data_IF_310038026509
#
_entry.id   IF_310038026509
#
_cell.length_a   1.000
_cell.length_b   1.000
_cell.length_c   1.000
_cell.angle_alpha   90.00
_cell.angle_beta   90.00
_cell.angle_gamma   90.00
#
_symmetry.space_group_name_H-M   'P 1'
#
loop_
_entity.id
_entity.type
_entity.pdbx_description
1 polymer ?
#
# COMPACT_ATOMS: atom_id res chain seq x y z
N UNK A 1 0.38 1.76 -40.42
CA UNK A 1 1.02 1.32 -39.54
C UNK A 1 2.06 2.02 -39.18
N UNK A 2 1.53 3.21 -37.65
CA UNK A 2 2.74 3.89 -37.13
C UNK A 2 3.19 3.51 -35.97
N UNK A 3 4.53 2.86 -36.28
CA UNK A 3 5.02 2.06 -35.25
C UNK A 3 5.24 3.42 -34.59
N UNK A 4 4.35 3.69 -33.01
CA UNK A 4 4.61 4.33 -31.73
C UNK A 4 5.91 4.26 -31.76
N UNK A 5 6.94 4.24 -31.92
CA UNK A 5 8.60 4.50 -31.83
C UNK A 5 8.55 5.05 -29.80
N UNK A 6 9.07 4.23 -28.95
CA UNK A 6 9.75 4.47 -27.84
C UNK A 6 8.91 5.69 -27.12
N UNK A 7 7.51 5.03 -26.30
CA UNK A 7 7.47 6.46 -25.01
C UNK A 7 8.48 5.37 -24.04
N UNK A 8 9.14 6.45 -23.28
CA UNK A 8 9.84 6.59 -22.85
C UNK A 8 9.50 6.15 -21.17
N UNK A 9 8.96 4.68 -20.71
CA UNK A 9 8.21 4.18 -20.44
C UNK A 9 8.48 4.65 -18.70
N UNK A 10 10.03 5.37 -18.28
CA UNK A 10 10.07 5.10 -17.24
C UNK A 10 9.72 5.93 -16.38
N UNK A 11 9.19 7.19 -16.96
CA UNK A 11 8.72 8.04 -16.23
C UNK A 11 7.44 7.45 -15.84
N UNK A 12 6.49 6.67 -16.76
CA UNK A 12 5.24 5.92 -16.17
C UNK A 12 5.51 5.30 -14.44
N UNK A 13 6.71 4.17 -14.94
CA UNK A 13 7.33 3.28 -13.95
C UNK A 13 7.46 3.95 -12.70
N UNK A 14 8.41 5.29 -12.75
CA UNK A 14 8.47 5.85 -11.74
C UNK A 14 7.10 6.22 -11.02
N UNK A 15 6.34 6.68 -11.76
CA UNK A 15 5.05 7.57 -10.84
C UNK A 15 4.07 6.70 -10.39
N UNK A 16 4.61 5.11 -11.16
CA UNK A 16 4.07 4.19 -10.44
C UNK A 16 4.17 3.74 -8.65
N UNK A 17 5.88 3.43 -8.81
CA UNK A 17 6.45 3.24 -7.95
C UNK A 17 6.11 4.58 -6.88
N UNK A 18 5.87 5.66 -7.11
CA UNK A 18 6.18 6.93 -6.07
C UNK A 18 4.32 6.68 -5.75
N UNK A 19 3.64 6.39 -6.29
CA UNK A 19 1.94 6.09 -5.89
C UNK A 19 1.98 4.44 -4.75
N UNK A 20 2.46 4.04 -5.48
CA UNK A 20 2.95 2.24 -4.39
C UNK A 20 3.73 2.97 -2.72
N UNK A 21 4.94 3.66 -3.23
CA UNK A 21 5.21 4.07 -2.16
C UNK A 21 4.55 5.39 -0.85
N UNK A 22 4.07 5.82 -1.57
CA UNK A 22 2.43 7.15 -1.16
C UNK A 22 1.86 6.41 -0.02
N UNK A 23 1.55 4.96 -0.88
CA UNK A 23 0.84 4.26 0.02
C UNK A 23 0.87 4.03 1.08
N UNK A 24 2.26 3.08 0.87
CA UNK A 24 2.91 2.53 2.05
C UNK A 24 3.46 2.94 3.41
N UNK A 25 4.09 4.57 2.90
CA UNK A 25 4.15 5.15 3.92
C UNK A 25 3.23 5.96 4.58
N UNK A 26 1.96 6.11 4.45
CA UNK A 26 0.76 6.33 4.95
C UNK A 26 0.22 5.58 5.89
N UNK A 27 0.27 4.22 5.24
CA UNK A 27 -0.33 2.74 5.65
C UNK A 27 0.86 2.59 7.13
N UNK A 28 2.10 2.94 6.90
CA UNK A 28 3.27 2.51 7.98
C UNK A 28 3.03 3.85 8.71
N UNK A 29 2.62 4.74 8.39
CA UNK A 29 2.52 5.81 9.33
C UNK A 29 1.75 5.73 10.68
N UNK A 30 0.44 5.26 10.18
CA UNK A 30 -0.86 4.75 10.85
C UNK A 30 -1.24 3.14 11.74
N UNK A 31 0.17 2.67 11.10
CA UNK A 31 0.63 1.05 11.83
C UNK A 31 1.23 2.03 13.14
N UNK A 32 2.24 2.47 13.10
CA UNK A 32 2.99 3.09 13.80
C UNK A 32 2.80 3.81 15.42
N UNK A 33 1.61 4.52 14.69
CA UNK A 33 0.77 5.69 15.36
C UNK A 33 -0.08 4.68 16.47
N UNK A 34 -0.81 3.80 15.91
CA UNK A 34 -1.45 2.38 16.63
C UNK A 34 -0.72 1.81 17.30
N UNK A 35 0.45 1.61 17.31
CA UNK A 35 1.52 0.58 17.75
C UNK A 35 1.97 1.86 19.32
N UNK A 36 2.60 2.86 19.13
CA UNK A 36 2.54 3.78 20.29
C UNK A 36 1.24 4.25 20.95
N UNK A 37 0.27 4.23 20.56
CA UNK A 37 -1.36 4.76 21.53
C UNK A 37 -2.32 4.03 20.76
N UNK A 38 -2.38 2.88 21.35
CA UNK A 38 -3.61 1.56 21.07
C UNK A 38 -4.51 1.77 21.56
N UNK A 39 -5.62 3.29 20.71
CA UNK A 39 -7.09 3.09 20.95
C UNK A 39 -7.64 2.87 19.77
N UNK A 40 -9.33 2.93 20.06
CA UNK A 40 -10.01 2.76 19.06
C UNK A 40 -10.16 3.56 17.68
N UNK A 41 -9.84 4.18 18.42
CA UNK A 41 -9.56 5.32 16.91
C UNK A 41 -8.82 5.83 16.12
N UNK A 42 -7.31 4.94 16.61
CA UNK A 42 -6.08 4.76 15.91
C UNK A 42 -6.31 3.77 15.45
N UNK A 43 -7.12 2.82 15.84
CA UNK A 43 -7.37 1.25 15.17
C UNK A 43 -7.97 1.49 14.09
N UNK A 44 -9.55 2.28 13.98
CA UNK A 44 -9.96 2.86 12.65
C UNK A 44 -9.08 3.73 11.79
N UNK A 45 -8.55 4.07 12.53
CA UNK A 45 -8.06 5.61 11.39
C UNK A 45 -6.83 4.32 10.26
N UNK A 46 -6.25 3.15 11.17
CA UNK A 46 -5.06 2.03 10.54
C UNK A 46 -6.28 1.18 9.49
N UNK A 47 -6.91 0.89 9.75
CA UNK A 47 -7.98 0.50 8.56
C UNK A 47 -8.45 0.90 7.90
N UNK A 48 -9.05 2.00 7.99
CA UNK A 48 -9.68 3.37 7.38
C UNK A 48 -8.64 3.38 6.09
N UNK A 49 -6.98 3.36 6.75
CA UNK A 49 -6.34 4.11 5.67
C UNK A 49 -5.52 2.81 4.77
N UNK A 50 -5.94 1.51 5.31
CA UNK A 50 -5.37 0.43 4.77
C UNK A 50 -6.36 -0.22 3.51
N UNK A 51 -7.84 0.49 3.71
CA UNK A 51 -8.93 -0.03 3.02
C UNK A 51 -8.63 1.32 1.89
N UNK A 52 -8.61 2.41 2.18
CA UNK A 52 -8.76 3.56 0.95
C UNK A 52 -7.20 3.16 -0.05
N UNK A 53 -5.92 2.36 0.49
CA UNK A 53 -4.97 2.19 -0.24
C UNK A 53 -4.71 0.55 -0.81
N UNK A 54 -5.54 -0.05 -0.45
CA UNK A 54 -5.62 -1.82 -0.85
C UNK A 54 -5.77 -1.91 -2.41
N UNK A 55 -7.04 -0.46 -2.82
CA UNK A 55 -7.26 -0.31 -4.19
C UNK A 55 -6.86 0.15 -5.09
N UNK A 56 -5.97 0.66 -4.63
CA UNK A 56 -5.22 1.30 -5.95
C UNK A 56 -3.87 0.54 -5.61
N UNK A 57 -3.14 -0.42 -4.47
CA UNK A 57 -2.25 -1.03 -4.84
C UNK A 57 -2.31 -2.15 -5.72
N UNK A 58 -3.54 -2.56 -5.28
CA UNK A 58 -4.35 -3.71 -5.97
C UNK A 58 -4.28 -3.63 -7.52
N UNK A 59 -4.85 -2.55 -8.02
CA UNK A 59 -4.94 -2.13 -9.44
C UNK A 59 -3.45 -2.21 -10.11
N UNK A 60 -2.21 -1.32 -9.99
CA UNK A 60 -1.07 -1.36 -10.62
C UNK A 60 -0.89 -3.00 -9.73
N UNK A 61 -0.62 -3.50 -8.97
CA UNK A 61 -0.33 -4.63 -8.79
C UNK A 61 -0.63 -6.29 -9.89
N UNK A 62 -1.94 -6.08 -10.61
CA UNK A 62 -2.61 -6.71 -11.47
C UNK A 62 -1.66 -6.34 -12.73
N UNK A 63 -1.05 -5.29 -12.96
CA UNK A 63 0.02 -4.87 -14.63
C UNK A 63 1.40 -5.11 -14.41
N UNK A 64 1.10 -4.87 -12.63
CA UNK A 64 3.27 -4.77 -12.19
C UNK A 64 3.34 -5.70 -11.47
N UNK A 65 3.41 -7.07 -11.21
CA UNK A 65 3.07 -7.91 -10.50
C UNK A 65 4.34 -7.85 -9.41
N UNK A 66 5.49 -7.20 -9.16
CA UNK A 66 6.29 -6.60 -8.30
C UNK A 66 5.95 -5.75 -7.27
N UNK A 67 4.53 -4.91 -6.95
CA UNK A 67 3.78 -4.63 -6.07
C UNK A 67 2.97 -5.68 -5.66
N UNK A 68 3.06 -6.61 -6.25
CA UNK A 68 1.87 -7.78 -5.25
C UNK A 68 2.05 -8.28 -3.98
N UNK A 69 3.35 -8.51 -3.60
CA UNK A 69 3.70 -8.59 -2.21
C UNK A 69 3.89 -7.07 -1.40
N UNK A 70 3.61 -6.12 -1.48
CA UNK A 70 2.78 -5.03 -1.28
C UNK A 70 1.83 -5.28 -0.95
N UNK A 71 0.58 -5.47 -1.53
CA UNK A 71 -0.94 -5.51 -1.47
C UNK A 71 -1.04 -6.85 -0.65
N UNK A 72 -0.55 -8.10 -0.65
CA UNK A 72 -0.32 -8.89 -0.05
C UNK A 72 0.12 -8.48 1.56
N UNK A 73 0.82 -7.98 2.08
CA UNK A 73 1.41 -7.01 2.95
C UNK A 73 0.20 -6.45 3.89
N UNK A 74 -0.49 -5.42 3.22
CA UNK A 74 -1.35 -4.29 3.41
C UNK A 74 -2.84 -5.31 3.87
N UNK A 75 -3.00 -6.19 2.64
CA UNK A 75 -4.46 -7.12 3.52
C UNK A 75 -3.97 -8.07 4.81
N UNK A 76 -2.78 -8.47 5.11
CA UNK A 76 -2.12 -8.94 6.50
C UNK A 76 -2.41 -8.13 7.40
N UNK A 77 -1.49 -6.79 7.15
CA UNK A 77 -2.20 -5.71 8.12
C UNK A 77 -3.23 -5.05 8.28
N UNK A 78 -4.17 -5.85 7.70
CA UNK A 78 -5.85 -5.20 7.54
C UNK A 78 -6.54 -6.36 8.53
N UNK A 79 -6.08 -7.58 7.91
CA UNK A 79 -6.98 -8.80 8.78
C UNK A 79 -6.52 -8.31 10.36
N UNK A 80 -5.49 -8.17 10.88
CA UNK A 80 -4.59 -8.06 11.67
C UNK A 80 -5.72 -6.83 12.57
N UNK A 81 -5.56 -5.86 12.25
CA UNK A 81 -6.13 -4.65 12.48
C UNK A 81 -7.70 -5.31 12.82
N UNK A 82 -8.38 -5.76 11.76
CA UNK A 82 -9.90 -5.87 12.26
C UNK A 82 -10.20 -7.13 13.30
N UNK A 83 -9.32 -7.72 13.55
CA UNK A 83 -9.50 -8.68 14.66
C UNK A 83 -8.67 -8.18 16.07
N UNK A 84 -8.04 -6.70 15.77
CA UNK A 84 -7.72 -6.01 16.88
C UNK A 84 -6.32 -6.66 17.08
N UNK A 85 -5.50 -7.26 16.93
CA UNK A 85 -4.06 -8.05 16.89
C UNK A 85 -3.45 -6.76 16.48
N UNK A 86 -1.43 -6.88 16.09
CA UNK A 86 -0.93 -5.74 15.98
C UNK A 86 -0.31 -5.96 14.63
N UNK A 87 -0.68 -5.31 13.35
CA UNK A 87 -0.46 -5.17 12.38
C UNK A 87 1.34 -4.73 12.09
N UNK A 88 1.44 -5.51 11.34
CA UNK A 88 3.24 -5.04 10.75
C UNK A 88 3.84 -4.60 9.78
N UNK A 89 4.44 -3.64 9.88
CA UNK A 89 4.97 -2.59 9.12
C UNK A 89 4.89 -3.08 7.47
N UNK A 90 5.09 -2.68 6.60
CA UNK A 90 4.94 -2.90 4.90
C UNK A 90 6.30 -2.30 4.69
N UNK A 91 6.93 -3.73 3.46
CA UNK A 91 7.84 -3.34 2.78
C UNK A 91 8.01 -2.97 1.45
N UNK A 92 8.62 -2.27 0.89
CA UNK A 92 8.45 -1.92 -0.57
C UNK A 92 9.82 -2.84 -1.06
N UNK A 93 9.71 -3.93 -1.79
CA UNK A 93 10.53 -4.59 -2.35
C UNK A 93 11.60 -4.37 -3.40
#
# INVERSE_FOLDING_TARGET
MTTIKDQDHSKNQQLLRNIVLHAVDQANFTIKNLAKRPTVAMLMECENCLTDFMPVVQMIAVDHIEYAPVYDQMATALDAAQIHGEPVLIELN
#
